data_IF_753688596259
#
_entry.id   IF_753688596259
#
_cell.length_a   1.000
_cell.length_b   1.000
_cell.length_c   1.000
_cell.angle_alpha   90.00
_cell.angle_beta   90.00
_cell.angle_gamma   90.00
#
_symmetry.space_group_name_H-M   'P 1'
#
loop_
_entity.id
_entity.type
_entity.pdbx_description
1 polymer ?
#
# COMPACT_ATOMS: atom_id res chain seq x y z
N UNK A 1 -38.58 4.53 1.08
CA UNK A 1 -39.11 5.83 0.39
C UNK A 1 -39.55 7.48 1.20
N UNK A 2 -39.66 7.11 2.26
CA UNK A 2 -39.19 8.18 3.52
C UNK A 2 -37.79 8.98 3.48
N UNK A 3 -36.95 8.33 3.56
CA UNK A 3 -35.56 9.03 3.00
C UNK A 3 -35.57 9.35 1.44
N UNK A 4 -36.22 8.60 0.71
CA UNK A 4 -35.75 9.37 -0.62
C UNK A 4 -36.16 10.90 -1.01
N UNK A 5 -35.27 11.53 -1.89
CA UNK A 5 -35.87 13.04 -2.03
C UNK A 5 -37.49 13.26 -2.83
N UNK A 6 -38.16 12.54 -2.86
CA UNK A 6 -39.45 12.59 -2.91
C UNK A 6 -39.70 12.61 -2.17
N UNK A 7 -39.88 11.59 -0.70
CA UNK A 7 -40.76 11.54 0.08
C UNK A 7 -40.01 12.80 1.15
N UNK A 8 -38.67 13.06 1.24
CA UNK A 8 -38.14 14.23 1.80
C UNK A 8 -38.94 15.94 1.44
N UNK A 9 -38.95 15.88 0.00
CA UNK A 9 -39.28 17.34 -1.24
C UNK A 9 -41.33 16.83 0.12
N UNK A 10 -41.99 16.02 -0.21
CA UNK A 10 -43.01 16.19 0.29
C UNK A 10 -43.34 16.47 1.81
N UNK A 11 -42.45 16.12 2.84
CA UNK A 11 -42.00 16.37 4.02
C UNK A 11 -41.85 17.76 4.59
N UNK A 12 -41.00 18.12 3.46
CA UNK A 12 -40.70 19.75 3.51
C UNK A 12 -41.83 20.62 3.39
N UNK A 13 -42.49 20.48 2.03
CA UNK A 13 -43.58 21.07 1.65
C UNK A 13 -45.15 21.05 2.76
N UNK A 14 -44.87 20.24 3.61
CA UNK A 14 -45.56 19.59 4.44
C UNK A 14 -45.96 20.30 5.59
N UNK A 15 -44.67 20.28 6.30
CA UNK A 15 -44.04 20.45 7.60
C UNK A 15 -44.75 21.81 8.15
N UNK A 16 -44.96 22.85 9.03
CA UNK A 16 -45.35 23.43 9.61
C UNK A 16 -44.76 24.05 11.14
N UNK A 17 -44.34 25.06 11.33
CA UNK A 17 -43.96 25.28 12.84
C UNK A 17 -43.17 26.42 12.76
N UNK A 18 -42.92 27.61 13.57
CA UNK A 18 -41.89 28.89 13.39
C UNK A 18 -40.92 28.40 14.39
N UNK A 19 -40.66 27.81 15.52
CA UNK A 19 -40.08 27.47 16.45
C UNK A 19 -39.62 25.80 16.61
N UNK A 20 -40.29 25.01 15.82
CA UNK A 20 -40.01 23.86 15.50
C UNK A 20 -41.07 22.78 14.57
N UNK A 21 -39.74 22.99 13.56
CA UNK A 21 -41.18 22.17 12.38
C UNK A 21 -41.14 20.72 12.46
N UNK A 22 -42.35 20.49 12.57
CA UNK A 22 -42.78 19.38 12.01
C UNK A 22 -44.06 18.72 11.72
N UNK A 23 -44.79 17.31 11.66
CA UNK A 23 -45.74 17.01 11.23
C UNK A 23 -46.43 16.51 12.92
N UNK A 24 -48.15 17.13 12.39
CA UNK A 24 -48.85 16.52 12.62
C UNK A 24 -49.75 15.56 12.13
N UNK A 25 -50.41 14.68 13.01
CA UNK A 25 -51.02 13.78 12.46
C UNK A 25 -51.87 13.63 10.94
N UNK A 26 -52.64 15.02 10.62
CA UNK A 26 -53.28 15.06 9.59
C UNK A 26 -52.12 15.07 8.18
N UNK A 27 -51.44 15.79 8.46
CA UNK A 27 -50.20 16.21 7.62
C UNK A 27 -49.49 14.34 7.08
N UNK A 28 -49.19 14.00 8.38
CA UNK A 28 -48.59 12.84 8.10
C UNK A 28 -49.81 11.23 7.17
N UNK A 29 -51.00 11.74 7.62
CA UNK A 29 -51.98 11.11 7.07
C UNK A 29 -52.30 11.09 5.67
N UNK A 30 -51.94 12.99 4.86
CA UNK A 30 -52.02 13.25 3.71
C UNK A 30 -50.72 12.93 2.40
N UNK A 31 -49.75 12.19 3.21
CA UNK A 31 -48.74 12.07 2.66
C UNK A 31 -48.79 11.01 1.23
N UNK A 32 -48.32 11.06 0.02
CA UNK A 32 -48.49 10.27 -1.30
C UNK A 32 -47.48 9.29 -1.18
N UNK A 33 -47.94 8.17 -0.60
CA UNK A 33 -46.80 7.20 -1.03
C UNK A 33 -47.34 6.43 -1.97
N UNK A 34 -46.57 5.99 -2.78
CA UNK A 34 -46.46 5.21 -4.26
C UNK A 34 -46.50 3.84 -3.39
N UNK A 35 -47.31 2.62 -3.18
CA UNK A 35 -47.31 1.45 -3.16
C UNK A 35 -47.46 0.75 -4.54
N UNK A 36 -46.45 0.22 -4.50
CA UNK A 36 -46.08 -1.20 -5.46
C UNK A 36 -46.57 -1.97 -5.26
N UNK A 37 -46.69 -3.67 -6.26
CA UNK A 37 -47.21 -4.77 -5.77
C UNK A 37 -46.44 -5.17 -4.72
N UNK A 38 -46.49 -6.49 -4.03
CA UNK A 38 -46.17 -6.84 -3.15
C UNK A 38 -44.53 -7.51 -3.42
N UNK A 39 -44.72 -8.26 -4.92
CA UNK A 39 -43.65 -8.93 -5.20
C UNK A 39 -42.74 -7.37 -6.17
N UNK A 40 -42.48 -6.28 -6.36
CA UNK A 40 -41.83 -5.23 -6.26
C UNK A 40 -41.28 -5.20 -5.02
N UNK A 41 -42.09 -4.75 -4.41
CA UNK A 41 -41.84 -4.29 -2.40
C UNK A 41 -40.48 -5.17 -2.20
N UNK A 42 -40.83 -6.65 -2.29
CA UNK A 42 -39.82 -7.09 -1.93
C UNK A 42 -38.73 -7.22 -2.55
N UNK A 43 -38.67 -6.88 -4.47
CA UNK A 43 -37.22 -6.91 -4.54
C UNK A 43 -36.47 -5.47 -4.32
N UNK A 44 -37.19 -4.29 -4.52
CA UNK A 44 -36.73 -3.14 -3.84
C UNK A 44 -36.04 -3.25 -2.85
N UNK A 45 -36.79 -4.27 -1.45
CA UNK A 45 -36.07 -4.45 0.07
C UNK A 45 -34.64 -4.62 -0.59
N UNK A 46 -34.74 -6.09 -1.28
CA UNK A 46 -33.52 -6.85 -1.30
C UNK A 46 -32.68 -6.46 -2.26
N UNK A 47 -32.86 -5.30 -3.30
CA UNK A 47 -31.60 -4.53 -3.50
C UNK A 47 -31.08 -3.50 -2.94
N UNK A 48 -31.78 -2.87 -1.69
CA UNK A 48 -31.61 -1.99 -1.13
C UNK A 48 -30.37 -2.39 0.23
N UNK A 49 -30.90 -3.75 0.38
CA UNK A 49 -30.34 -4.26 1.70
C UNK A 49 -29.05 -5.28 0.89
N UNK A 50 -28.62 -5.51 -0.59
CA UNK A 50 -27.53 -5.63 -0.61
C UNK A 50 -26.44 -4.84 -1.00
N UNK A 51 -27.29 -3.62 -1.28
CA UNK A 51 -26.42 -2.21 -1.79
C UNK A 51 -25.80 -1.74 -0.09
N UNK A 52 -26.66 -1.54 1.02
CA UNK A 52 -25.95 -1.19 1.86
C UNK A 52 -24.94 -2.67 2.69
N UNK A 53 -25.52 -3.74 2.60
CA UNK A 53 -24.08 -4.69 2.82
C UNK A 53 -22.81 -4.39 1.84
N UNK A 54 -22.75 -4.28 0.51
CA UNK A 54 -21.82 -3.39 0.13
C UNK A 54 -21.10 -2.29 0.71
N UNK A 55 -22.12 -1.64 0.82
CA UNK A 55 -21.26 -0.52 1.81
C UNK A 55 -20.26 -0.96 2.75
N UNK A 56 -20.99 -1.19 3.85
CA UNK A 56 -20.93 -1.57 5.00
C UNK A 56 -19.04 -2.74 4.73
N UNK A 57 -19.62 -3.67 3.79
CA UNK A 57 -17.69 -3.95 3.40
C UNK A 57 -17.35 -3.14 2.53
N UNK A 58 -17.17 -2.25 1.96
CA UNK A 58 -16.36 -0.69 1.40
C UNK A 58 -15.55 -0.48 2.40
N UNK A 59 -16.76 -0.03 3.92
CA UNK A 59 -16.54 0.77 5.02
C UNK A 59 -15.27 -0.25 5.29
N UNK A 60 -15.38 -1.11 5.57
CA UNK A 60 -14.16 -2.40 6.69
C UNK A 60 -13.30 -2.04 6.08
N UNK A 61 -13.17 -2.38 4.33
CA UNK A 61 -11.85 -2.86 4.10
C UNK A 61 -10.99 -1.33 3.58
N UNK A 62 -11.78 -0.17 3.63
CA UNK A 62 -11.15 0.68 3.57
C UNK A 62 -10.24 1.28 5.02
N UNK A 63 -11.21 0.60 6.31
CA UNK A 63 -10.55 0.81 7.75
C UNK A 63 -9.46 -0.05 8.05
N UNK A 64 -9.80 -1.30 7.09
CA UNK A 64 -8.12 -2.36 7.60
C UNK A 64 -7.05 -1.56 6.44
N UNK A 65 -7.55 -1.00 5.41
CA UNK A 65 -6.34 -0.59 4.71
C UNK A 65 -5.73 0.11 5.47
N UNK A 66 -6.43 1.59 6.14
CA UNK A 66 -6.04 2.53 6.91
C UNK A 66 -5.45 2.17 7.76
N UNK A 67 -5.46 1.12 8.96
CA UNK A 67 -4.95 0.95 10.24
C UNK A 67 -3.35 0.17 9.58
N UNK A 68 -3.64 -0.69 8.02
CA UNK A 68 -2.15 -1.47 7.37
C UNK A 68 -1.60 -0.18 6.72
N UNK A 69 -1.70 0.83 6.51
CA UNK A 69 -0.92 1.85 6.63
C UNK A 69 -0.12 2.76 7.49
N UNK A 70 -0.76 3.08 8.36
CA UNK A 70 -0.65 3.28 9.82
C UNK A 70 0.42 2.05 10.29
N UNK A 71 0.20 1.31 10.18
CA UNK A 71 1.51 -0.07 10.96
C UNK A 71 2.87 0.38 10.26
N UNK A 72 2.73 0.02 8.17
CA UNK A 72 3.70 0.15 7.60
C UNK A 72 4.56 1.30 8.00
N UNK A 73 3.83 2.77 8.23
CA UNK A 73 4.52 4.17 8.55
C UNK A 73 5.36 4.01 9.94
N UNK A 74 4.64 3.66 10.38
CA UNK A 74 5.54 2.96 12.19
C UNK A 74 6.30 2.11 11.95
N UNK A 75 6.07 1.00 11.46
CA UNK A 75 7.23 0.58 11.36
C UNK A 75 8.41 1.13 10.63
N UNK A 76 7.87 1.52 9.24
CA UNK A 76 8.78 2.46 8.32
C UNK A 76 10.07 3.24 9.54
N UNK A 77 9.25 4.30 9.93
CA UNK A 77 9.97 5.54 11.31
C UNK A 77 10.97 4.67 12.33
N UNK A 78 10.15 3.98 12.92
CA UNK A 78 10.95 2.31 13.53
C UNK A 78 12.83 2.34 13.48
N UNK A 79 12.14 1.83 11.91
CA UNK A 79 13.57 1.32 10.88
C UNK A 79 14.69 2.92 10.74
N UNK A 80 13.87 3.72 10.49
CA UNK A 80 14.50 4.95 9.85
C UNK A 80 15.50 5.22 11.35
N UNK A 81 14.26 5.59 12.36
CA UNK A 81 15.21 5.74 13.69
C UNK A 81 16.84 5.06 13.86
N UNK A 82 16.13 3.88 13.93
CA UNK A 82 17.55 2.87 13.96
C UNK A 82 18.56 2.44 13.32
N UNK A 83 18.52 3.69 12.05
CA UNK A 83 19.66 3.87 11.41
C UNK A 83 19.25 2.57 10.36
N UNK A 84 18.66 1.48 10.10
CA UNK A 84 18.50 0.16 9.78
C UNK A 84 18.39 0.39 7.87
N UNK A 85 17.34 1.22 7.48
CA UNK A 85 17.21 1.96 6.29
C UNK A 85 18.75 2.40 5.68
N UNK A 86 19.57 2.87 6.80
CA UNK A 86 20.69 3.20 5.99
C UNK A 86 21.58 2.17 6.32
N UNK A 87 21.79 1.17 7.03
CA UNK A 87 22.76 0.28 7.54
C UNK A 87 23.23 -0.30 6.91
N UNK A 88 23.07 -0.55 5.21
CA UNK A 88 23.57 -1.37 4.13
C UNK A 88 24.82 0.39 3.40
N UNK A 89 24.09 1.24 3.47
CA UNK A 89 25.03 2.49 3.06
C UNK A 89 26.23 2.63 4.00
N UNK A 90 25.98 2.89 5.09
CA UNK A 90 26.98 2.68 6.32
C UNK A 90 27.74 1.73 6.50
N UNK A 91 27.02 0.66 6.13
CA UNK A 91 28.78 -0.35 5.77
C UNK A 91 29.85 -0.09 4.57
N UNK A 92 28.56 0.32 3.63
CA UNK A 92 29.43 0.53 1.96
C UNK A 92 30.19 1.50 2.35
N UNK A 93 29.90 2.80 3.02
CA UNK A 93 30.82 3.92 3.37
C UNK A 93 32.33 3.43 3.95
N UNK A 94 32.02 2.52 5.04
CA UNK A 94 32.79 2.33 6.27
C UNK A 94 33.74 1.46 5.47
N UNK A 95 33.36 0.07 4.34
CA UNK A 95 34.31 -0.53 3.51
C UNK A 95 35.27 0.07 2.50
N UNK A 96 34.29 1.47 2.19
CA UNK A 96 35.25 2.36 1.12
C UNK A 96 36.38 2.54 2.24
N UNK A 97 35.92 3.03 2.96
CA UNK A 97 37.38 3.75 3.71
C UNK A 97 38.12 2.91 4.70
N UNK A 98 38.18 1.90 4.00
CA UNK A 98 38.94 0.91 4.62
C UNK A 98 39.72 0.42 3.51
N UNK A 99 39.50 0.39 2.08
CA UNK A 99 39.54 0.18 1.25
C UNK A 99 40.97 0.84 0.87
N UNK A 100 42.52 0.30 0.34
CA UNK A 100 43.91 1.07 -0.09
C UNK A 100 43.28 2.60 -0.93
N UNK A 101 44.35 3.14 -1.21
CA UNK A 101 44.01 4.29 -2.15
C UNK A 101 44.43 4.02 -3.80
N UNK A 102 45.15 2.81 -3.66
CA UNK A 102 45.40 1.77 -5.32
C UNK A 102 44.14 1.25 -5.47
N UNK A 103 43.13 0.71 -4.62
CA UNK A 103 42.13 0.00 -5.22
C UNK A 103 41.09 1.20 -4.99
N UNK A 104 40.91 2.12 -4.63
CA UNK A 104 39.79 3.31 -4.32
C UNK A 104 40.27 3.63 -5.89
N UNK A 105 41.27 4.09 -6.54
CA UNK A 105 41.84 4.91 -7.93
C UNK A 105 41.11 4.06 -8.44
N UNK A 106 41.25 2.06 -8.66
CA UNK A 106 40.84 1.52 -9.49
C UNK A 106 39.32 1.70 -9.63
N UNK A 107 38.62 1.83 -8.50
CA UNK A 107 37.27 2.00 -9.05
C UNK A 107 36.71 3.32 -9.06
N UNK A 108 37.51 4.64 -9.20
CA UNK A 108 37.03 6.00 -9.15
C UNK A 108 37.18 5.90 -10.79
N UNK A 109 38.13 5.39 -11.64
CA UNK A 109 38.89 5.00 -12.80
C UNK A 109 37.26 4.47 -13.46
N UNK A 110 36.72 4.03 -12.93
CA UNK A 110 35.41 2.84 -13.44
C UNK A 110 34.22 3.74 -13.87
N UNK A 111 33.66 5.15 -12.47
CA UNK A 111 32.66 5.89 -12.90
C UNK A 111 32.58 7.02 -14.08
N UNK A 112 31.45 7.39 -14.46
CA UNK A 112 31.68 8.33 -15.93
C UNK A 112 32.93 9.43 -15.53
N UNK A 113 32.92 10.06 -16.57
CA UNK A 113 34.28 10.90 -16.28
C UNK A 113 33.84 12.21 -15.25
N UNK A 114 32.57 13.02 -15.62
CA UNK A 114 31.84 13.57 -14.35
C UNK A 114 31.83 13.34 -13.29
N UNK A 115 31.47 12.37 -12.27
CA UNK A 115 31.96 11.69 -11.30
C UNK A 115 33.36 11.38 -10.79
N UNK A 116 34.20 11.19 -11.93
CA UNK A 116 35.28 10.64 -11.40
C UNK A 116 36.32 12.22 -10.96
N UNK A 117 36.27 13.58 -11.40
CA UNK A 117 36.78 14.66 -10.87
C UNK A 117 36.25 15.14 -9.62
N UNK A 118 34.81 14.75 -9.04
CA UNK A 118 34.05 14.90 -7.68
C UNK A 118 34.62 13.89 -6.49
N UNK A 119 34.51 12.84 -7.15
CA UNK A 119 35.60 11.61 -6.12
C UNK A 119 36.96 12.45 -5.69
N UNK A 120 37.59 12.37 -6.62
CA UNK A 120 39.01 12.59 -6.24
C UNK A 120 39.38 13.77 -5.85
N UNK A 121 38.57 14.78 -5.65
CA UNK A 121 38.80 16.45 -5.13
C UNK A 121 38.30 16.09 -3.82
N UNK A 122 37.19 15.72 -3.22
CA UNK A 122 36.44 15.99 -1.78
C UNK A 122 36.69 14.65 -0.64
N UNK A 123 37.37 14.00 -1.22
CA UNK A 123 38.12 12.46 -0.29
C UNK A 123 36.56 11.71 0.13
N UNK A 124 35.50 12.07 -0.36
CA UNK A 124 33.79 11.83 -0.47
C UNK A 124 33.54 10.27 -0.90
N UNK A 125 32.89 9.92 0.04
CA UNK A 125 32.43 8.84 -1.11
C UNK A 125 31.62 9.46 -2.23
N UNK A 126 32.12 8.56 -3.48
CA UNK A 126 31.35 8.67 -4.98
C UNK A 126 29.87 8.42 -4.65
N UNK A 127 28.75 9.27 -4.10
CA UNK A 127 27.64 9.40 -4.21
C UNK A 127 27.32 9.15 -5.45
N UNK A 128 27.44 7.87 -6.35
CA UNK A 128 25.93 7.49 -7.17
C UNK A 128 24.62 7.63 -6.49
N UNK A 129 23.63 8.37 -7.04
CA UNK A 129 22.12 8.24 -6.22
C UNK A 129 22.39 6.83 -5.56
N UNK A 130 21.80 7.11 -3.93
CA UNK A 130 21.93 5.76 -3.56
C UNK A 130 20.95 4.75 -3.89
N UNK A 131 19.86 5.19 -5.55
CA UNK A 131 19.87 4.74 -5.66
C UNK A 131 19.99 3.23 -6.92
N UNK A 132 21.50 4.00 -7.36
CA UNK A 132 22.11 2.81 -7.88
C UNK A 132 23.02 1.28 -7.02
N UNK A 133 23.69 1.79 -5.83
CA UNK A 133 23.46 0.86 -4.69
C UNK A 133 22.86 0.11 -4.28
N UNK A 134 21.07 0.73 -4.17
CA UNK A 134 20.50 -0.29 -4.00
C UNK A 134 19.50 -1.40 -4.84
N UNK A 135 19.83 -0.82 -5.93
CA UNK A 135 19.78 -1.25 -7.15
C UNK A 135 20.44 -2.46 -7.81
N UNK A 136 21.85 -2.27 -7.08
CA UNK A 136 22.50 -3.30 -7.02
C UNK A 136 22.87 -4.22 -6.07
N UNK A 137 22.38 -4.01 -4.77
CA UNK A 137 22.17 -4.68 -3.70
C UNK A 137 20.82 -5.57 -4.09
N UNK A 138 19.97 -5.39 -4.47
CA UNK A 138 18.94 -5.75 -4.66
C UNK A 138 18.72 -6.83 -5.72
N UNK A 139 19.76 -6.46 -7.06
CA UNK A 139 20.67 -7.43 -8.41
C UNK A 139 21.34 -8.41 -7.64
N UNK A 140 22.48 -8.21 -6.50
CA UNK A 140 23.33 -8.58 -5.61
C UNK A 140 22.41 -10.14 -4.95
N UNK A 141 21.76 -9.45 -4.10
CA UNK A 141 20.32 -10.37 -3.10
C UNK A 141 19.37 -11.32 -4.03
N UNK A 142 18.71 -10.57 -5.29
CA UNK A 142 18.15 -11.80 -6.44
C UNK A 142 19.13 -12.82 -6.90
N UNK A 143 20.38 -12.43 -7.48
CA UNK A 143 21.28 -13.38 -7.80
C UNK A 143 21.58 -14.77 -6.55
N UNK A 144 22.13 -14.09 -5.34
CA UNK A 144 22.34 -14.79 -4.21
C UNK A 144 20.64 -16.01 -3.80
N UNK A 145 19.43 -15.42 -3.89
CA UNK A 145 18.49 -16.01 -3.95
C UNK A 145 18.21 -17.30 -4.96
N UNK A 146 18.48 -16.54 -6.53
CA UNK A 146 18.51 -17.54 -7.52
C UNK A 146 19.57 -18.60 -7.53
N UNK A 147 20.63 -18.82 -6.38
CA UNK A 147 21.36 -19.73 -6.50
C UNK A 147 21.13 -20.56 -5.40
N UNK A 148 20.33 -20.43 -4.12
CA UNK A 148 20.08 -21.30 -3.11
C UNK A 148 18.87 -21.89 -4.04
N UNK A 149 18.07 -21.92 -4.70
CA UNK A 149 17.15 -22.86 -5.63
C UNK A 149 17.31 -23.64 -6.36
N UNK A 150 18.02 -23.25 -7.16
CA UNK A 150 19.06 -24.00 -8.24
C UNK A 150 19.52 -25.48 -7.65
N UNK A 151 20.37 -25.03 -6.28
CA UNK A 151 21.29 -25.76 -5.85
C UNK A 151 20.48 -27.48 -4.94
N UNK A 152 19.33 -26.48 -4.30
CA UNK A 152 18.24 -27.70 -3.88
C UNK A 152 17.74 -28.36 -4.91
N UNK A 153 17.49 -28.25 -5.83
CA UNK A 153 16.24 -28.82 -6.87
C UNK A 153 17.22 -29.90 -7.65
N UNK A 154 18.72 -29.58 -7.65
CA UNK A 154 19.71 -30.41 -8.34
C UNK A 154 19.81 -31.81 -7.72
N UNK A 155 20.20 -31.70 -6.39
CA UNK A 155 20.12 -32.35 -5.09
C UNK A 155 18.71 -33.85 -5.17
N UNK A 156 17.95 -33.27 -5.24
CA UNK A 156 16.61 -34.12 -4.96
C UNK A 156 16.32 -35.57 -6.30
N UNK A 157 16.67 -34.37 -7.65
CA UNK A 157 17.03 -35.45 -8.84
C UNK A 157 18.17 -36.14 -8.86
N UNK A 158 19.35 -35.93 -8.24
CA UNK A 158 20.82 -36.72 -8.45
C UNK A 158 20.24 -37.99 -7.42
N UNK A 159 19.18 -37.73 -6.05
CA UNK A 159 19.04 -39.33 -5.09
C UNK A 159 18.04 -39.76 -5.47
N UNK A 160 16.96 -39.57 -6.15
CA UNK A 160 15.77 -40.44 -7.42
C UNK A 160 16.90 -41.62 -8.43
N UNK A 161 17.94 -40.79 -8.99
CA UNK A 161 18.58 -41.65 -9.97
C UNK A 161 19.61 -42.97 -9.04
N UNK A 162 19.73 -42.83 -7.97
CA UNK A 162 20.42 -43.79 -7.13
C UNK A 162 20.16 -44.82 -6.49
N UNK A 163 18.84 -44.48 -6.43
CA UNK A 163 17.23 -45.70 -5.67
C UNK A 163 16.81 -46.33 -6.76
N UNK A 164 16.99 -45.82 -8.18
CA UNK A 164 16.58 -47.46 -9.65
C UNK A 164 17.63 -47.87 -9.88
N UNK A 165 19.15 -48.13 -8.79
CA UNK A 165 19.50 -49.17 -9.66
C UNK A 165 20.05 -50.83 -8.60
#
# INVERSE_FOLDING_TARGET
FLNSPFGQDQIFSTQAGVTREGLNYNQIRKLRVPLPPLEEQHEIVRRVEALFKFADEVEKRAEEARKRVERITQSILARAFRGELTADFREAVRNWKNLGLEERRKYIFTLPKEEQEKALYEDEFPLEPAEHLLERIRAERAKREGKGTKTRGRRRQSRQLELMR
#
